data_IF_098691574224
#
_entry.id   IF_098691574224
#
_cell.length_a   1.000
_cell.length_b   1.000
_cell.length_c   1.000
_cell.angle_alpha   90.00
_cell.angle_beta   90.00
_cell.angle_gamma   90.00
#
_symmetry.space_group_name_H-M   'P 1'
#
loop_
_entity.id
_entity.type
_entity.pdbx_description
1 polymer ?
#
# COMPACT_ATOMS: atom_id res chain seq x y z
N UNK A 1 -3.85 -31.85 -0.94
CA UNK A 1 -3.29 -33.39 -1.49
C UNK A 1 -2.83 -33.26 -2.87
N UNK A 2 -3.85 -33.10 -3.95
CA UNK A 2 -3.11 -32.25 -4.90
C UNK A 2 -2.28 -30.60 -4.82
N UNK A 3 -2.76 -29.98 -4.35
CA UNK A 3 -1.29 -29.01 -4.18
C UNK A 3 -0.50 -29.29 -3.52
N UNK A 4 -0.41 -30.38 -2.23
CA UNK A 4 1.24 -30.82 -2.06
C UNK A 4 1.83 -31.50 -3.57
N UNK A 5 1.16 -32.15 -4.17
CA UNK A 5 1.66 -32.30 -5.59
C UNK A 5 2.05 -31.83 -6.68
N UNK A 6 1.29 -30.61 -6.85
CA UNK A 6 1.59 -29.62 -7.99
C UNK A 6 2.92 -29.00 -6.81
N UNK A 7 3.14 -28.68 -5.82
CA UNK A 7 4.12 -28.41 -5.39
C UNK A 7 5.72 -28.96 -5.48
N UNK A 8 5.54 -30.49 -5.32
CA UNK A 8 6.74 -31.09 -5.64
C UNK A 8 6.95 -31.58 -7.22
N UNK A 9 6.11 -30.66 -8.23
CA UNK A 9 6.52 -30.71 -9.59
C UNK A 9 7.20 -29.45 -9.61
N UNK A 10 7.13 -28.71 -8.83
CA UNK A 10 7.38 -27.73 -9.53
C UNK A 10 9.10 -27.40 -8.41
N UNK A 11 9.43 -28.40 -8.14
CA UNK A 11 10.75 -28.25 -7.01
C UNK A 11 11.75 -29.28 -7.23
N UNK A 12 10.84 -30.43 -8.03
CA UNK A 12 12.02 -31.69 -8.33
C UNK A 12 12.31 -32.66 -7.45
N UNK A 13 11.20 -32.38 -6.66
CA UNK A 13 12.05 -33.50 -5.06
C UNK A 13 11.54 -34.73 -5.76
N UNK A 14 11.84 -35.34 -5.90
CA UNK A 14 12.02 -37.29 -6.08
C UNK A 14 11.78 -37.90 -4.22
N UNK A 15 10.39 -37.88 -3.86
CA UNK A 15 10.07 -38.54 -2.62
C UNK A 15 9.47 -39.48 -3.12
N UNK A 16 9.24 -40.66 -2.56
CA UNK A 16 8.18 -41.80 -2.50
C UNK A 16 7.08 -41.53 -1.81
N UNK A 17 5.98 -41.74 -2.94
CA UNK A 17 4.52 -41.21 -2.61
C UNK A 17 3.85 -42.29 -1.05
N UNK A 18 4.19 -42.75 -0.77
CA UNK A 18 3.98 -44.08 0.46
C UNK A 18 3.96 -43.27 2.05
N UNK A 19 5.03 -42.37 2.01
CA UNK A 19 5.13 -42.00 3.47
C UNK A 19 5.47 -40.59 3.47
N UNK A 20 4.47 -39.86 2.85
CA UNK A 20 4.80 -38.34 2.95
C UNK A 20 4.31 -37.95 4.33
N UNK A 21 5.50 -37.71 5.33
CA UNK A 21 5.60 -37.25 6.19
C UNK A 21 5.27 -35.65 6.07
N UNK A 22 4.58 -35.38 6.50
CA UNK A 22 3.98 -33.83 5.93
C UNK A 22 4.94 -32.85 7.23
N UNK A 23 5.18 -33.37 8.16
CA UNK A 23 6.35 -32.46 9.07
C UNK A 23 7.71 -32.52 9.03
N UNK A 24 8.19 -33.57 8.07
CA UNK A 24 9.36 -33.64 7.31
C UNK A 24 9.60 -32.35 6.55
N UNK A 25 8.53 -32.23 5.94
CA UNK A 25 8.51 -31.56 4.66
C UNK A 25 8.74 -29.96 4.94
N UNK A 26 7.87 -29.87 5.82
CA UNK A 26 6.94 -28.60 6.47
C UNK A 26 8.27 -28.16 7.59
N UNK A 27 9.39 -29.15 8.03
CA UNK A 27 10.29 -28.69 8.63
C UNK A 27 11.58 -28.57 7.81
N UNK A 28 12.09 -29.19 6.63
CA UNK A 28 12.60 -28.79 5.77
C UNK A 28 12.53 -27.62 4.84
N UNK A 29 11.46 -27.53 4.68
CA UNK A 29 10.93 -25.71 3.79
C UNK A 29 11.10 -24.84 5.12
N UNK A 30 11.34 -25.02 6.43
CA UNK A 30 11.38 -24.10 7.53
C UNK A 30 10.11 -23.70 8.36
N UNK A 31 8.65 -24.13 7.26
CA UNK A 31 7.42 -24.39 7.97
C UNK A 31 6.98 -24.70 9.26
N UNK A 32 7.27 -24.25 10.09
CA UNK A 32 6.61 -24.72 11.36
C UNK A 32 5.53 -24.93 11.79
N UNK A 33 4.82 -25.89 11.80
CA UNK A 33 3.58 -25.95 12.45
C UNK A 33 3.01 -25.61 13.41
N UNK A 34 1.83 -24.90 12.53
CA UNK A 34 0.44 -24.61 13.78
C UNK A 34 0.44 -23.34 14.41
N UNK A 35 -0.35 -22.74 14.56
CA UNK A 35 -1.45 -22.20 14.95
C UNK A 35 -2.59 -22.33 14.35
N UNK A 36 -3.33 -23.12 14.15
CA UNK A 36 -4.40 -23.46 12.97
C UNK A 36 -6.18 -22.82 13.37
N UNK A 37 -5.63 -21.47 13.98
CA UNK A 37 -6.79 -20.56 14.45
C UNK A 37 -6.03 -18.96 13.80
N UNK A 38 -4.91 -18.68 13.45
CA UNK A 38 -4.49 -17.06 13.36
C UNK A 38 -5.13 -16.75 11.38
N UNK A 39 -5.69 -15.79 11.02
CA UNK A 39 -5.92 -15.39 9.67
C UNK A 39 -4.66 -15.34 9.46
N UNK A 40 -3.53 -14.99 10.30
CA UNK A 40 -2.33 -14.02 9.70
C UNK A 40 -1.19 -15.44 9.43
N UNK A 41 -1.26 -15.15 8.28
CA UNK A 41 0.07 -15.94 7.22
C UNK A 41 1.25 -15.05 8.04
N UNK A 42 2.15 -15.96 8.15
CA UNK A 42 3.59 -15.61 9.01
C UNK A 42 4.21 -15.24 7.52
N UNK A 43 4.48 -13.43 7.14
CA UNK A 43 5.18 -13.34 6.36
C UNK A 43 6.48 -13.42 6.08
N UNK A 44 6.89 -13.95 4.77
CA UNK A 44 7.90 -13.80 4.80
C UNK A 44 8.70 -12.54 5.48
N UNK A 45 9.75 -12.36 5.94
CA UNK A 45 10.62 -11.63 6.33
C UNK A 45 10.86 -10.56 4.99
N UNK A 46 10.30 -9.31 5.17
CA UNK A 46 10.88 -8.48 3.70
C UNK A 46 12.22 -8.15 4.18
N UNK A 47 12.82 -8.86 2.72
CA UNK A 47 14.58 -9.22 2.92
C UNK A 47 15.44 -8.37 1.77
N UNK A 48 15.52 -7.33 2.40
CA UNK A 48 16.54 -6.41 1.95
C UNK A 48 17.86 -6.53 3.34
N UNK A 49 19.38 -6.94 2.37
CA UNK A 49 20.59 -6.58 3.28
C UNK A 49 20.85 -5.02 2.91
N UNK A 50 21.15 -4.92 4.09
CA UNK A 50 21.92 -3.64 4.17
C UNK A 50 23.45 -3.48 3.89
N UNK A 51 24.51 -3.08 3.03
CA UNK A 51 25.73 -3.17 3.00
C UNK A 51 26.38 -2.36 2.71
N UNK A 52 27.50 -2.19 3.13
CA UNK A 52 28.18 -0.84 3.03
C UNK A 52 28.46 -0.70 1.58
N UNK A 53 28.50 0.85 0.66
CA UNK A 53 28.32 1.03 -0.29
C UNK A 53 30.30 0.51 -0.71
N UNK A 54 30.56 -0.26 -2.17
CA UNK A 54 32.04 -0.24 -2.31
C UNK A 54 32.54 1.04 -2.81
N UNK A 55 33.68 1.64 -2.32
CA UNK A 55 34.73 2.67 -2.69
C UNK A 55 34.22 3.37 -4.07
N UNK A 56 34.05 2.47 -4.65
CA UNK A 56 34.36 2.28 -6.49
C UNK A 56 33.34 3.12 -6.94
N UNK A 57 31.83 3.62 -6.04
CA UNK A 57 30.58 4.19 -6.07
C UNK A 57 30.48 5.26 -5.61
N UNK A 58 31.40 5.62 -4.22
CA UNK A 58 31.64 6.45 -3.43
C UNK A 58 31.69 7.40 -4.60
N UNK A 59 30.61 8.70 -4.15
CA UNK A 59 30.60 9.98 -4.91
C UNK A 59 30.85 9.87 -6.04
N UNK A 60 30.66 8.64 -6.85
CA UNK A 60 29.93 8.77 -8.38
C UNK A 60 28.35 8.80 -8.76
N UNK A 61 28.23 9.99 -9.33
CA UNK A 61 26.76 10.38 -9.78
C UNK A 61 26.76 9.63 -11.03
N UNK A 62 25.84 8.83 -11.80
CA UNK A 62 25.36 9.05 -13.00
C UNK A 62 24.05 9.83 -13.41
N UNK A 63 24.07 10.73 -13.80
CA UNK A 63 22.45 11.42 -14.05
C UNK A 63 22.34 10.99 -15.21
N UNK A 64 21.22 9.87 -14.91
CA UNK A 64 20.87 8.64 -16.20
C UNK A 64 19.73 9.52 -16.25
N UNK A 65 18.50 10.54 -15.70
CA UNK A 65 17.35 10.78 -16.29
C UNK A 65 17.89 11.42 -18.05
N UNK A 66 18.80 12.37 -18.01
CA UNK A 66 19.14 13.20 -19.01
C UNK A 66 19.49 11.67 -20.41
N UNK A 67 19.57 10.53 -20.34
CA UNK A 67 19.58 9.62 -21.52
C UNK A 67 18.34 9.15 -21.57
N UNK A 68 17.24 9.06 -20.31
CA UNK A 68 15.96 8.65 -20.95
C UNK A 68 15.17 9.45 -20.90
N UNK A 69 15.42 10.78 -21.67
CA UNK A 69 14.14 11.91 -21.94
C UNK A 69 13.31 11.77 -22.85
N UNK A 70 13.57 10.96 -24.09
CA UNK A 70 13.56 10.72 -25.20
C UNK A 70 12.09 9.42 -24.52
N UNK A 71 12.30 8.23 -23.77
CA UNK A 71 11.27 7.57 -23.02
C UNK A 71 9.83 7.87 -22.81
N UNK A 72 9.11 7.40 -23.04
CA UNK A 72 7.61 7.59 -22.61
C UNK A 72 7.39 6.57 -21.61
N UNK A 73 7.67 6.83 -20.20
CA UNK A 73 7.20 6.46 -19.17
C UNK A 73 5.91 6.50 -18.53
N UNK A 74 4.95 4.85 -18.20
CA UNK A 74 3.91 4.83 -17.62
C UNK A 74 3.73 5.49 -16.20
N UNK A 75 4.49 6.28 -16.20
CA UNK A 75 4.28 6.86 -14.73
C UNK A 75 4.77 8.45 -14.93
N UNK A 76 4.02 9.01 -14.32
CA UNK A 76 4.50 10.90 -13.72
C UNK A 76 5.91 11.19 -13.85
N UNK A 77 6.71 11.78 -14.86
CA UNK A 77 8.04 12.12 -14.56
C UNK A 77 8.22 12.64 -13.56
N UNK A 78 7.22 13.34 -12.84
CA UNK A 78 7.70 14.42 -11.65
C UNK A 78 8.24 12.81 -10.10
N UNK A 79 7.55 11.69 -10.24
CA UNK A 79 7.58 10.71 -9.24
C UNK A 79 8.98 9.86 -9.74
N UNK A 80 9.81 10.11 -10.86
CA UNK A 80 11.11 9.29 -11.12
C UNK A 80 12.07 10.04 -10.14
N UNK A 81 12.08 8.52 -9.29
CA UNK A 81 13.28 8.48 -8.58
C UNK A 81 14.54 8.37 -8.98
N UNK A 82 14.83 7.40 -9.84
CA UNK A 82 15.78 6.87 -10.29
C UNK A 82 15.60 5.82 -11.20
N UNK A 83 16.36 6.39 -12.45
CA UNK A 83 15.89 5.49 -13.63
C UNK A 83 17.52 4.95 -14.02
N UNK A 84 17.91 3.56 -14.61
CA UNK A 84 19.07 2.68 -14.47
C UNK A 84 18.66 1.87 -15.83
N UNK A 85 19.83 1.31 -16.55
CA UNK A 85 20.02 0.28 -17.53
C UNK A 85 20.55 -0.72 -16.85
N UNK A 86 20.16 -2.03 -17.27
CA UNK A 86 21.16 -3.34 -16.80
C UNK A 86 20.76 -4.14 -18.06
N UNK A 87 22.21 -4.11 -19.02
CA UNK A 87 22.00 -5.27 -19.83
C UNK A 87 21.00 -5.56 -20.42
N UNK A 88 20.64 -4.29 -21.27
CA UNK A 88 19.42 -3.71 -22.20
C UNK A 88 18.08 -3.60 -21.42
N UNK A 89 18.18 -4.12 -20.44
CA UNK A 89 16.60 -3.91 -19.87
C UNK A 89 16.97 -2.37 -19.16
N UNK A 90 15.81 -1.82 -18.71
CA UNK A 90 15.47 -0.12 -18.43
C UNK A 90 14.31 -0.73 -16.63
N UNK A 91 14.70 0.08 -15.63
CA UNK A 91 14.22 -0.20 -14.44
C UNK A 91 13.98 1.39 -13.93
N UNK A 92 12.96 1.54 -13.57
CA UNK A 92 12.75 3.11 -12.87
C UNK A 92 12.09 2.61 -11.51
N UNK A 93 12.78 3.08 -10.78
CA UNK A 93 12.17 3.73 -9.43
C UNK A 93 11.45 4.72 -9.54
N UNK A 94 9.78 4.76 -8.60
CA UNK A 94 9.30 5.70 -8.87
C UNK A 94 8.35 5.96 -7.18
N UNK A 95 8.05 7.27 -6.81
CA UNK A 95 6.94 7.63 -5.99
C UNK A 95 5.88 7.12 -6.52
N UNK A 96 4.90 6.75 -5.35
CA UNK A 96 3.33 6.60 -5.70
C UNK A 96 2.23 6.20 -4.18
N UNK A 97 1.93 7.37 -3.95
CA UNK A 97 0.88 7.42 -2.92
C UNK A 97 -0.35 6.73 -2.52
N UNK A 98 -0.11 5.71 -3.10
CA UNK A 98 -1.21 4.45 -3.40
C UNK A 98 -1.58 4.14 -1.62
N UNK A 99 -0.28 3.56 -0.98
CA UNK A 99 -0.68 2.67 0.03
C UNK A 99 0.44 3.28 1.23
N UNK A 100 0.84 4.75 0.68
CA UNK A 100 2.01 5.41 1.22
C UNK A 100 1.24 7.28 0.93
N UNK A 101 0.33 7.39 1.54
CA UNK A 101 0.00 8.62 1.00
C UNK A 101 0.60 9.82 1.67
N UNK A 102 0.67 10.96 1.73
CA UNK A 102 1.55 12.03 1.89
C UNK A 102 0.73 13.02 3.04
N UNK A 103 2.01 12.72 3.86
CA UNK A 103 1.29 13.63 5.10
C UNK A 103 1.84 15.00 5.03
N UNK A 104 2.99 14.81 6.74
CA UNK A 104 3.85 15.41 7.03
C UNK A 104 5.45 14.99 7.30
N UNK A 105 5.08 13.98 7.00
CA UNK A 105 6.51 13.03 7.30
C UNK A 105 6.72 12.03 6.52
N UNK A 106 5.79 11.20 5.72
CA UNK A 106 6.06 10.39 4.34
C UNK A 106 6.18 11.31 3.02
N UNK A 107 7.05 11.12 2.24
CA UNK A 107 6.88 11.40 0.85
C UNK A 107 5.78 10.40 -0.34
N UNK A 108 5.57 9.01 0.37
CA UNK A 108 5.01 8.24 -0.77
C UNK A 108 5.81 7.01 -0.75
N UNK A 109 5.35 5.55 -1.18
CA UNK A 109 6.16 4.29 -1.18
C UNK A 109 6.56 4.57 -2.23
N UNK A 110 7.76 3.76 -2.40
CA UNK A 110 8.96 3.49 -3.42
C UNK A 110 8.09 2.45 -4.34
N UNK A 111 8.23 2.26 -5.48
CA UNK A 111 7.76 1.70 -6.59
C UNK A 111 9.11 1.23 -7.56
N UNK A 112 8.71 -0.57 -8.36
CA UNK A 112 9.33 -0.96 -9.45
C UNK A 112 8.64 -1.06 -10.88
N UNK A 113 8.93 -0.39 -11.80
CA UNK A 113 8.81 -0.62 -12.90
C UNK A 113 10.06 -0.61 -13.65
N UNK A 114 9.51 -2.15 -14.69
CA UNK A 114 11.10 -2.46 -15.60
C UNK A 114 10.51 -3.13 -17.01
N UNK A 115 11.73 -2.87 -17.94
CA UNK A 115 11.02 -3.45 -19.34
C UNK A 115 12.23 -3.78 -19.79
N UNK A 116 12.00 -5.08 -20.52
CA UNK A 116 13.13 -6.03 -21.40
C UNK A 116 13.27 -6.01 -22.49
N UNK A 117 12.38 -5.22 -22.80
CA UNK A 117 12.27 -4.46 -24.30
C UNK A 117 12.31 -3.11 -24.57
N UNK A 118 13.49 -2.07 -24.06
CA UNK A 118 13.57 -1.14 -24.12
C UNK A 118 12.36 0.16 -23.81
N UNK A 119 11.82 -0.94 -23.29
CA UNK A 119 10.86 0.76 -23.23
C UNK A 119 9.45 0.34 -23.76
N UNK A 120 9.50 -0.55 -24.84
CA UNK A 120 8.11 -0.55 -25.03
C UNK A 120 7.11 -1.35 -24.55
N UNK A 121 7.31 -2.19 -23.79
CA UNK A 121 6.52 -2.20 -22.58
C UNK A 121 7.19 -2.94 -21.58
N UNK A 122 6.31 -2.43 -20.53
CA UNK A 122 6.15 -2.48 -18.98
C UNK A 122 5.62 -3.38 -18.01
N UNK A 123 6.76 -3.67 -17.29
CA UNK A 123 5.74 -4.90 -15.72
C UNK A 123 4.82 -3.68 -14.88
N UNK A 124 3.41 -4.70 -14.53
CA UNK A 124 2.99 -4.24 -13.49
C UNK A 124 3.91 -3.63 -12.31
N UNK A 125 3.25 -2.57 -12.03
CA UNK A 125 3.79 -1.41 -10.50
C UNK A 125 4.54 -2.97 -9.15
N UNK A 126 5.17 -2.33 -8.89
CA UNK A 126 5.68 -3.85 -8.25
C UNK A 126 6.08 -2.58 -6.74
N UNK A 127 5.24 -2.94 -5.53
CA UNK A 127 5.76 -2.23 -4.24
C UNK A 127 7.05 -2.55 -3.63
N UNK A 128 7.99 -1.62 -3.05
CA UNK A 128 9.35 -1.98 -2.74
C UNK A 128 9.38 -2.11 -0.92
N UNK A 129 8.27 -2.10 -0.31
CA UNK A 129 8.29 -2.06 0.82
C UNK A 129 8.83 -1.38 1.76
N UNK A 130 9.02 -0.12 0.95
CA UNK A 130 9.83 1.18 1.74
C UNK A 130 9.29 2.52 1.23
N UNK A 131 9.11 3.80 1.87
CA UNK A 131 8.97 5.09 2.16
C UNK A 131 9.76 6.19 1.77
N UNK A 132 9.45 7.18 1.15
CA UNK A 132 10.18 8.11 1.20
C UNK A 132 10.86 8.83 2.97
N UNK A 133 11.59 9.18 3.22
CA UNK A 133 12.10 9.70 4.44
C UNK A 133 11.98 8.58 5.98
N UNK A 134 11.45 7.35 5.50
CA UNK A 134 11.28 6.52 6.15
C UNK A 134 11.55 4.88 5.91
N UNK A 135 12.65 3.75 6.20
CA UNK A 135 13.85 4.37 6.75
C UNK A 135 15.05 4.82 6.21
N UNK A 136 14.73 4.88 4.91
CA UNK A 136 15.64 5.14 3.89
C UNK A 136 15.25 6.14 2.95
N UNK A 137 15.75 6.99 2.15
CA UNK A 137 16.03 7.81 0.81
C UNK A 137 17.32 7.41 0.16
N UNK A 138 16.38 6.80 -1.23
CA UNK A 138 16.95 6.58 -2.20
C UNK A 138 17.96 7.80 -3.07
N UNK A 139 19.05 7.23 -3.11
CA UNK A 139 20.21 8.16 -4.05
C UNK A 139 19.65 7.88 -5.30
N UNK A 140 19.13 9.44 -5.56
CA UNK A 140 18.64 9.23 -7.20
C UNK A 140 19.38 9.68 -8.12
N UNK A 141 20.90 9.84 -8.28
CA UNK A 141 21.60 9.96 -9.27
C UNK A 141 22.46 8.56 -9.02
N UNK A 142 22.48 7.21 -8.10
CA UNK A 142 23.95 6.84 -7.99
C UNK A 142 24.21 5.88 -9.28
N UNK A 143 25.66 5.81 -8.70
CA UNK A 143 26.41 5.37 -10.36
C UNK A 143 26.31 4.01 -9.76
N UNK A 144 25.85 3.22 -8.83
CA UNK A 144 26.34 1.85 -8.29
C UNK A 144 25.42 0.72 -9.35
N UNK A 145 25.37 -0.41 -9.87
CA UNK A 145 24.85 -0.81 -10.86
C UNK A 145 23.24 -0.92 -10.43
N UNK A 146 22.36 -0.77 -11.06
CA UNK A 146 20.81 -1.09 -10.11
C UNK A 146 20.64 -2.92 -10.09
N UNK A 147 20.99 -3.21 -11.52
CA UNK A 147 20.66 -4.67 -11.15
C UNK A 147 21.89 -5.47 -11.64
N UNK A 148 22.41 -6.58 -10.82
CA UNK A 148 23.70 -7.36 -10.88
C UNK A 148 23.11 -8.87 -10.24
N UNK A 149 23.41 -9.60 -11.26
CA UNK A 149 22.42 -11.39 -10.75
C UNK A 149 21.37 -11.19 -10.68
N UNK A 150 21.33 -11.97 -9.34
CA UNK A 150 19.83 -12.20 -8.92
C UNK A 150 18.97 -10.50 -8.30
N UNK A 151 20.31 -9.72 -7.81
CA UNK A 151 19.71 -8.85 -6.61
C UNK A 151 19.63 -7.26 -7.42
N UNK A 152 18.57 -6.92 -7.00
CA UNK A 152 18.66 -4.73 -6.85
C UNK A 152 18.89 -4.37 -6.41
N UNK A 153 20.06 -3.48 -6.43
CA UNK A 153 20.42 -2.43 -5.65
C UNK A 153 20.15 -1.23 -5.81
N UNK A 154 20.16 -0.60 -4.65
CA UNK A 154 19.38 0.63 -4.34
C UNK A 154 20.64 1.22 -3.19
N UNK A 155 21.04 2.82 -3.80
CA UNK A 155 21.90 3.14 -2.63
C UNK A 155 21.25 3.99 -2.06
N UNK A 156 21.45 4.15 -1.02
CA UNK A 156 20.36 4.71 -0.13
C UNK A 156 20.85 5.85 0.92
N UNK A 157 20.69 7.04 1.56
CA UNK A 157 20.77 7.43 2.97
C UNK A 157 19.68 7.46 3.85
N UNK A 158 20.13 7.26 5.77
CA UNK A 158 19.22 6.92 6.45
C UNK A 158 18.47 8.46 7.02
N UNK A 159 17.02 8.19 6.80
CA UNK A 159 16.03 8.94 6.68
C UNK A 159 16.64 10.24 8.18
N UNK A 160 17.44 9.59 9.45
CA UNK A 160 16.91 10.66 10.56
C UNK A 160 18.61 11.53 10.76
N UNK A 161 19.21 11.71 9.39
CA UNK A 161 19.98 12.78 8.54
C UNK A 161 19.56 13.92 8.21
N UNK A 162 18.26 13.88 7.96
CA UNK A 162 17.21 15.25 7.43
C UNK A 162 16.55 16.20 8.25
N UNK A 163 16.89 15.60 9.38
CA UNK A 163 16.35 16.60 10.74
C UNK A 163 16.98 18.19 10.77
N UNK A 164 17.49 18.69 9.65
CA UNK A 164 17.83 20.00 9.69
C UNK A 164 17.35 20.83 8.38
N UNK A 165 16.49 21.61 8.63
CA UNK A 165 16.02 22.41 7.89
C UNK A 165 15.96 23.16 7.06
N UNK A 166 17.31 22.98 6.13
CA UNK A 166 18.40 24.00 5.72
C UNK A 166 18.26 23.60 4.48
N UNK A 167 17.82 23.94 3.43
CA UNK A 167 17.90 23.80 1.81
C UNK A 167 18.94 24.58 1.32
N UNK A 168 20.09 25.33 2.30
CA UNK A 168 21.00 25.66 2.17
C UNK A 168 22.55 25.23 2.25
N UNK A 169 22.65 23.99 2.87
CA UNK A 169 23.82 22.75 3.19
C UNK A 169 23.69 21.75 2.29
N UNK A 170 23.36 21.57 1.13
CA UNK A 170 24.08 20.48 0.22
C UNK A 170 25.45 20.93 0.42
N UNK A 171 26.10 20.03 1.18
CA UNK A 171 27.54 20.44 1.46
C UNK A 171 28.05 19.87 2.54
N UNK A 172 28.45 18.78 3.01
CA UNK A 172 29.23 17.91 3.98
C UNK A 172 28.00 17.41 5.44
N UNK A 173 27.49 16.54 5.04
CA UNK A 173 26.97 15.57 6.12
C UNK A 173 27.48 14.33 5.78
N UNK A 174 27.62 13.55 6.73
CA UNK A 174 28.91 12.91 6.68
C UNK A 174 28.36 11.31 6.00
N UNK A 175 29.10 10.48 5.03
CA UNK A 175 29.02 9.67 4.86
C UNK A 175 29.10 8.17 5.52
N UNK A 176 27.61 8.05 5.41
CA UNK A 176 27.56 6.57 5.71
C UNK A 176 26.52 6.36 4.36
N UNK A 177 27.57 5.97 3.48
CA UNK A 177 27.10 5.48 2.20
C UNK A 177 26.73 3.61 2.01
N UNK A 178 25.84 3.22 2.17
CA UNK A 178 25.15 2.15 2.18
C UNK A 178 24.46 1.92 1.14
N UNK A 179 24.53 0.63 0.81
CA UNK A 179 23.40 0.27 -0.32
C UNK A 179 22.49 -0.80 0.20
N UNK A 180 21.01 -0.95 -0.32
CA UNK A 180 20.22 -2.23 -0.22
C UNK A 180 20.13 -2.62 -0.96
N UNK A 181 20.24 -4.60 -0.94
CA UNK A 181 20.49 -5.14 -1.76
C UNK A 181 19.07 -6.11 -1.60
N UNK A 182 18.10 -6.16 -2.22
CA UNK A 182 17.05 -6.93 -2.70
C UNK A 182 17.28 -8.22 -3.44
N UNK A 183 16.66 -9.45 -2.95
CA UNK A 183 16.58 -10.64 -4.08
C UNK A 183 15.36 -10.26 -5.52
N UNK A 184 15.66 -10.29 -6.15
CA UNK A 184 14.65 -10.08 -7.47
C UNK A 184 13.54 -10.50 -7.37
N UNK A 185 13.59 -11.81 -7.02
CA UNK A 185 12.18 -12.85 -7.21
C UNK A 185 11.63 -12.01 -5.85
N UNK A 186 11.86 -11.69 -5.05
CA UNK A 186 11.30 -11.38 -3.55
C UNK A 186 10.05 -10.17 -4.13
N UNK A 187 11.10 -9.31 -4.81
CA UNK A 187 10.30 -8.01 -5.14
C UNK A 187 9.10 -8.15 -6.44
N UNK A 188 9.09 -9.09 -7.64
CA UNK A 188 8.41 -9.26 -8.10
C UNK A 188 7.24 -10.33 -7.73
N UNK A 189 7.65 -11.06 -6.75
CA UNK A 189 7.03 -12.29 -6.85
C UNK A 189 5.23 -11.92 -6.14
N UNK A 190 4.31 -12.93 -7.26
CA UNK A 190 2.82 -12.26 -7.40
C UNK A 190 2.84 -13.58 -6.68
N UNK A 191 2.07 -14.74 -5.68
CA UNK A 191 2.29 -16.08 -5.69
C UNK A 191 0.65 -16.15 -6.01
N UNK A 192 -0.11 -15.93 -5.76
CA UNK A 192 -1.40 -16.13 -6.38
C UNK A 192 -1.74 -15.77 -7.98
N UNK A 193 -1.20 -14.80 -8.47
CA UNK A 193 -1.11 -14.56 -9.71
C UNK A 193 -2.63 -13.15 -9.73
N UNK A 194 -2.49 -12.54 -8.85
CA UNK A 194 -3.79 -11.59 -9.56
C UNK A 194 -3.12 -9.97 -9.38
N UNK A 195 -2.23 -10.02 -9.61
CA UNK A 195 -1.76 -8.65 -10.22
C UNK A 195 -0.73 -7.50 -8.77
N UNK A 196 -1.01 -8.11 -7.60
CA UNK A 196 -0.58 -7.44 -5.95
C UNK A 196 0.66 -7.89 -6.11
N UNK A 197 1.79 -7.52 -5.78
CA UNK A 197 3.35 -8.58 -5.69
C UNK A 197 2.88 -9.01 -3.68
N UNK A 198 3.68 -9.59 -3.34
CA UNK A 198 3.27 -10.17 -2.02
C UNK A 198 3.70 -9.40 -0.72
N UNK A 199 4.39 -8.08 -1.44
CA UNK A 199 4.72 -7.37 -0.41
C UNK A 199 4.15 -6.44 -0.30
N UNK A 200 3.37 -6.07 -1.40
CA UNK A 200 2.01 -4.85 -1.38
C UNK A 200 0.87 -5.60 -0.66
N UNK A 201 0.40 -6.66 -0.89
CA UNK A 201 -0.57 -7.55 -0.36
C UNK A 201 0.02 -7.32 1.20
N UNK A 202 0.90 -7.90 1.81
CA UNK A 202 1.15 -7.62 3.25
C UNK A 202 1.04 -6.59 3.85
N UNK A 203 1.05 -5.35 2.91
CA UNK A 203 1.20 -3.89 3.20
C UNK A 203 -0.48 -3.78 3.37
N UNK A 204 -1.21 -4.12 2.47
CA UNK A 204 -2.50 -4.15 2.78
C UNK A 204 -3.16 -4.72 3.92
N UNK A 205 -2.73 -6.01 4.25
CA UNK A 205 -2.78 -7.08 5.88
C UNK A 205 -3.53 -8.10 4.52
N UNK A 206 -3.37 -8.18 3.27
CA UNK A 206 -4.29 -9.34 2.43
C UNK A 206 -3.47 -10.77 2.74
N UNK A 207 -4.01 -11.34 1.69
CA UNK A 207 -3.13 -12.94 1.71
C UNK A 207 -2.60 -13.42 0.58
N UNK A 208 -1.10 -13.19 0.45
CA UNK A 208 -0.21 -13.67 -0.79
C UNK A 208 -1.05 -15.08 -1.30
N UNK A 209 -1.12 -16.03 -1.29
CA UNK A 209 -1.69 -17.16 -1.56
C UNK A 209 -3.19 -17.16 -1.84
N UNK A 210 -3.80 -16.28 -1.61
CA UNK A 210 -5.28 -16.01 -2.10
C UNK A 210 -5.75 -14.86 -3.02
N UNK A 211 -5.97 -15.01 -4.47
CA UNK A 211 -6.29 -13.91 -5.35
C UNK A 211 -7.16 -13.18 -4.88
N UNK A 212 -8.11 -13.60 -3.89
CA UNK A 212 -9.34 -13.32 -3.63
C UNK A 212 -9.38 -13.43 -1.78
N UNK A 213 -9.15 -12.43 -1.25
CA UNK A 213 -8.70 -12.86 0.60
C UNK A 213 -10.06 -12.76 0.90
N UNK A 214 -10.59 -12.30 0.45
CA UNK A 214 -12.35 -12.30 1.62
C UNK A 214 -13.19 -12.95 1.27
N UNK A 215 -12.75 -13.65 -0.05
CA UNK A 215 -13.80 -14.58 -0.96
C UNK A 215 -15.53 -14.27 -1.46
N UNK A 216 -15.71 -13.10 -1.56
CA UNK A 216 -16.47 -12.33 -2.04
C UNK A 216 -16.79 -12.56 -4.15
N UNK A 217 -15.63 -13.25 -4.46
CA UNK A 217 -15.70 -13.47 -5.90
C UNK A 217 -15.26 -12.28 -6.52
N UNK A 218 -14.69 -10.67 -6.06
CA UNK A 218 -13.24 -10.18 -6.78
C UNK A 218 -12.51 -10.01 -5.91
N UNK A 219 -11.40 -10.13 -7.11
CA UNK A 219 -10.11 -9.98 -6.60
C UNK A 219 -9.49 -9.29 -6.26
N UNK A 220 -8.08 -9.22 -5.46
CA UNK A 220 -7.77 -8.29 -4.52
C UNK A 220 -7.17 -7.19 -5.10
N UNK A 221 -6.84 -7.26 -6.48
CA UNK A 221 -6.64 -6.17 -7.54
C UNK A 221 -7.72 -5.14 -7.82
N UNK A 222 -8.67 -5.72 -7.95
CA UNK A 222 -9.70 -5.23 -8.49
C UNK A 222 -11.14 -5.31 -7.40
N UNK A 223 -10.91 -5.48 -6.16
CA UNK A 223 -11.99 -5.24 -5.15
C UNK A 223 -11.63 -3.92 -4.09
N UNK A 224 -12.62 -2.76 -4.11
CA UNK A 224 -12.69 -1.68 -3.34
C UNK A 224 -12.21 -2.03 -2.27
N UNK A 225 -13.06 -3.05 -1.58
CA UNK A 225 -12.43 -4.06 0.09
C UNK A 225 -12.11 -4.93 -0.10
N UNK A 226 -11.08 -5.59 -0.51
CA UNK A 226 -10.52 -6.73 -0.38
C UNK A 226 -10.30 -7.48 1.00
N UNK A 227 -10.75 -6.83 2.00
CA UNK A 227 -10.42 -7.91 3.65
C UNK A 227 -12.11 -7.76 3.92
N UNK A 228 -13.00 -7.35 3.44
CA UNK A 228 -14.00 -7.34 3.86
C UNK A 228 -15.43 -7.86 2.75
N UNK A 229 -15.86 -8.98 2.99
CA UNK A 229 -16.49 -9.82 2.42
C UNK A 229 -17.80 -9.04 2.10
N UNK A 230 -18.11 -8.61 0.59
CA UNK A 230 -19.24 -8.11 0.06
C UNK A 230 -20.48 -8.88 0.57
N UNK A 231 -21.33 -8.10 0.62
CA UNK A 231 -22.91 -8.76 1.13
C UNK A 231 -24.01 -7.36 0.77
N UNK A 232 -24.54 -7.79 -0.63
CA UNK A 232 -25.51 -6.92 -1.41
C UNK A 232 -26.65 -6.42 -0.56
N UNK A 233 -26.97 -6.91 0.94
CA UNK A 233 -28.25 -6.49 1.42
C UNK A 233 -27.74 -5.80 2.80
N UNK A 234 -27.84 -4.25 2.28
CA UNK A 234 -27.78 -3.16 3.21
C UNK A 234 -28.18 -3.07 4.36
N UNK A 235 -27.72 -3.27 5.63
CA UNK A 235 -28.79 -2.97 6.95
C UNK A 235 -28.94 -1.68 7.31
N UNK A 236 -29.35 -1.41 8.42
CA UNK A 236 -29.25 0.22 9.26
C UNK A 236 -27.76 0.57 9.16
N UNK A 237 -27.01 -0.37 9.68
CA UNK A 237 -25.33 0.23 9.76
C UNK A 237 -24.68 0.28 8.46
N UNK A 238 -25.15 -0.57 7.11
CA UNK A 238 -24.10 -0.30 6.10
C UNK A 238 -25.19 1.09 5.29
N UNK A 239 -26.32 1.64 5.79
CA UNK A 239 -26.58 2.54 5.15
C UNK A 239 -26.11 3.87 6.10
N UNK A 240 -26.02 3.76 6.91
CA UNK A 240 -25.62 4.78 7.65
C UNK A 240 -23.94 4.67 7.25
N UNK A 241 -22.98 3.94 7.36
CA UNK A 241 -22.10 3.97 7.10
C UNK A 241 -21.33 4.43 5.69
N UNK A 242 -22.15 4.17 4.93
CA UNK A 242 -22.16 4.40 3.19
C UNK A 242 -22.44 6.01 3.23
N UNK A 243 -23.20 6.25 3.81
CA UNK A 243 -23.85 7.90 3.65
C UNK A 243 -22.20 8.87 4.69
N UNK A 244 -21.69 7.98 5.64
CA UNK A 244 -20.38 9.00 6.57
C UNK A 244 -19.56 8.64 5.54
N UNK A 245 -19.15 7.29 4.88
CA UNK A 245 -17.91 7.50 4.05
C UNK A 245 -17.87 8.42 2.86
N UNK A 246 -18.91 8.33 2.15
CA UNK A 246 -19.13 9.23 1.15
C UNK A 246 -18.72 10.77 2.05
N UNK A 247 -19.34 11.23 2.62
CA UNK A 247 -19.26 12.35 3.54
C UNK A 247 -17.80 12.64 3.60
N UNK A 248 -17.28 11.92 4.65
CA UNK A 248 -15.71 11.67 4.39
C UNK A 248 -15.12 11.77 3.68
N UNK A 249 -14.85 10.95 2.56
CA UNK A 249 -14.53 10.91 1.36
C UNK A 249 -14.32 12.24 0.30
N UNK A 250 -15.37 12.81 0.46
CA UNK A 250 -15.68 14.11 -0.26
C UNK A 250 -15.11 15.29 0.66
N UNK A 251 -15.14 15.26 1.70
CA UNK A 251 -14.75 16.28 2.81
C UNK A 251 -12.85 16.22 2.80
N UNK A 252 -12.52 14.64 2.52
CA UNK A 252 -10.78 14.93 2.54
C UNK A 252 -10.10 15.46 1.33
N UNK A 253 -10.71 14.66 -0.03
CA UNK A 253 -10.67 15.51 -1.42
C UNK A 253 -10.56 17.01 -1.00
N UNK A 254 -11.61 17.68 -0.43
CA UNK A 254 -11.22 18.94 -0.38
C UNK A 254 -10.28 19.59 0.31
N UNK A 255 -9.64 18.55 1.13
CA UNK A 255 -7.95 19.14 2.13
C UNK A 255 -6.88 18.27 1.77
N UNK A 256 -6.79 17.28 0.63
CA UNK A 256 -5.18 17.23 -0.41
C UNK A 256 -5.45 18.41 -0.79
N UNK A 257 -3.80 19.25 -1.01
CA UNK A 257 -3.64 20.01 -2.05
C UNK A 257 -3.50 19.54 -3.24
N UNK A 258 -4.67 19.26 -3.92
CA UNK A 258 -4.38 18.73 -5.69
C UNK A 258 -3.00 19.51 -6.25
N UNK A 259 -2.42 18.80 -6.54
CA UNK A 259 -1.54 19.30 -7.43
C UNK A 259 -2.11 19.18 -8.69
N UNK A 260 -2.56 20.83 -9.02
CA UNK A 260 -3.44 21.56 -9.37
C UNK A 260 -2.99 21.57 -11.45
N UNK A 261 -2.93 20.40 -11.83
CA UNK A 261 -2.27 20.01 -13.36
C UNK A 261 -4.18 20.60 -13.72
N UNK A 262 -4.70 21.72 -14.71
CA UNK A 262 -6.01 21.94 -14.81
C UNK A 262 -6.42 21.60 -16.16
N UNK A 263 -5.92 20.22 -16.93
CA UNK A 263 -6.34 19.77 -18.16
C UNK A 263 -6.57 18.32 -18.24
N UNK A 264 -7.16 17.70 -16.87
CA UNK A 264 -7.91 16.25 -17.11
C UNK A 264 -9.83 16.09 -16.93
N UNK A 265 -10.16 16.28 -17.96
CA UNK A 265 -11.58 15.81 -17.46
C UNK A 265 -12.40 14.75 -17.16
N UNK A 266 -12.80 14.70 -15.82
CA UNK A 266 -13.03 13.61 -15.32
C UNK A 266 -14.53 13.02 -16.07
N UNK A 267 -13.94 11.80 -16.65
CA UNK A 267 -15.34 11.30 -17.30
C UNK A 267 -16.00 10.37 -16.85
N UNK A 268 -17.60 10.61 -16.54
CA UNK A 268 -18.39 9.42 -15.68
C UNK A 268 -18.75 8.76 -17.09
N UNK A 269 -18.65 7.47 -17.30
CA UNK A 269 -18.92 6.24 -17.44
C UNK A 269 -18.39 4.66 -16.90
N UNK A 270 -19.64 3.71 -16.64
CA UNK A 270 -19.66 2.79 -15.83
C UNK A 270 -19.32 1.54 -17.13
N UNK A 271 -17.90 1.47 -17.59
CA UNK A 271 -17.07 0.48 -18.14
C UNK A 271 -16.29 0.15 -17.47
N UNK A 272 -15.59 -0.74 -16.91
CA UNK A 272 -14.19 -1.80 -16.41
C UNK A 272 -13.08 -1.34 -17.00
N UNK A 273 -12.66 -0.05 -16.53
CA UNK A 273 -11.28 0.24 -17.11
C UNK A 273 -10.85 0.59 -16.12
N UNK A 274 -9.67 0.29 -15.42
CA UNK A 274 -9.00 1.31 -14.28
C UNK A 274 -9.52 1.86 -13.52
N UNK A 275 -10.14 1.65 -12.68
CA UNK A 275 -10.20 3.27 -11.22
C UNK A 275 -8.41 3.08 -10.85
N UNK A 276 -8.16 4.52 -11.56
CA UNK A 276 -6.47 5.40 -11.22
C UNK A 276 -6.71 5.05 -10.04
N UNK A 277 -6.22 3.79 -8.87
CA UNK A 277 -6.43 3.82 -7.41
C UNK A 277 -5.26 4.72 -7.00
N UNK A 278 -5.85 5.99 -6.91
CA UNK A 278 -5.02 7.20 -7.02
C UNK A 278 -5.14 7.65 -5.21
N UNK A 279 -5.33 6.90 -4.53
CA UNK A 279 -4.87 6.44 -2.55
C UNK A 279 -5.90 5.77 -2.29
N UNK A 280 -5.21 4.52 -1.36
CA UNK A 280 -6.10 3.80 -0.62
C UNK A 280 -6.44 4.55 0.48
N UNK A 281 -7.23 4.45 0.86
CA UNK A 281 -7.77 4.95 2.64
C UNK A 281 -7.76 3.86 3.43
N UNK A 282 -6.82 4.08 4.25
CA UNK A 282 -6.86 3.21 5.94
C UNK A 282 -7.48 3.32 6.87
N UNK A 283 -8.78 2.59 7.08
CA UNK A 283 -9.57 2.88 7.98
C UNK A 283 -9.38 1.99 9.24
N UNK A 284 -9.68 2.36 10.40
CA UNK A 284 -9.83 1.39 11.63
C UNK A 284 -11.08 1.58 12.54
N UNK A 285 -11.68 0.09 12.38
CA UNK A 285 -13.00 0.02 12.61
C UNK A 285 -13.33 -1.56 13.03
N UNK A 286 -14.87 -1.79 13.05
CA UNK A 286 -15.03 -3.09 13.01
C UNK A 286 -15.85 -3.25 11.44
N UNK A 287 -15.01 -4.05 10.97
CA UNK A 287 -15.00 -4.18 9.67
C UNK A 287 -16.66 -5.44 9.37
N UNK A 288 -17.00 -5.75 10.29
CA UNK A 288 -18.50 -6.15 10.14
C UNK A 288 -19.33 -4.95 9.46
N UNK A 289 -18.92 -3.11 10.30
CA UNK A 289 -19.76 -2.33 9.81
C UNK A 289 -19.65 -1.84 8.30
N UNK A 290 -18.73 -2.44 7.49
CA UNK A 290 -18.28 -2.01 6.13
C UNK A 290 -18.91 -2.87 4.75
N UNK A 291 -19.41 -4.53 5.39
CA UNK A 291 -19.55 -5.20 4.26
C UNK A 291 -20.89 -4.94 3.35
N UNK A 292 -21.54 -3.81 2.94
CA UNK A 292 -22.56 -3.35 1.97
C UNK A 292 -21.97 -1.83 1.16
N UNK A 293 -20.73 -1.37 1.77
CA UNK A 293 -20.66 -0.38 0.58
C UNK A 293 -20.09 -0.83 -0.26
N UNK A 294 -20.17 0.74 -1.11
CA UNK A 294 -19.20 0.92 -2.11
C UNK A 294 -19.00 2.46 -2.63
N UNK A 295 -17.37 2.05 -2.61
CA UNK A 295 -16.89 3.34 -2.62
C UNK A 295 -15.88 3.89 -3.72
N UNK A 296 -15.51 4.97 -4.46
CA UNK A 296 -15.04 5.38 -5.03
C UNK A 296 -13.56 4.76 -5.73
N UNK A 297 -12.86 4.32 -4.45
CA UNK A 297 -11.88 4.09 -4.07
C UNK A 297 -11.24 2.96 -3.47
N UNK A 298 -10.01 2.54 -2.99
CA UNK A 298 -9.94 1.13 -2.40
C UNK A 298 -9.95 1.67 -0.80
N UNK A 299 -10.77 0.73 0.24
CA UNK A 299 -10.31 0.84 1.20
C UNK A 299 -10.15 -0.33 2.30
N UNK A 300 -9.03 -0.26 2.97
CA UNK A 300 -8.31 -1.39 3.69
C UNK A 300 -9.00 -0.85 5.46
N UNK A 301 -9.87 -1.99 5.66
CA UNK A 301 -10.47 -1.74 6.77
C UNK A 301 -9.32 -2.78 8.29
N UNK A 302 -9.33 -1.97 8.95
CA UNK A 302 -8.12 -2.81 10.19
C UNK A 302 -8.54 -2.89 11.46
N UNK A 303 -8.88 -4.05 12.39
CA UNK A 303 -8.57 -3.45 13.56
C UNK A 303 -7.47 -2.90 14.07
N UNK A 304 -7.62 -2.20 15.51
CA UNK A 304 -6.54 -1.22 16.02
C UNK A 304 -5.62 -2.18 16.14
N UNK A 305 -5.27 -3.79 16.55
CA UNK A 305 -4.18 -4.43 16.68
C UNK A 305 -3.90 -4.38 15.51
N UNK A 306 -4.20 -4.49 14.62
CA UNK A 306 -3.55 -4.85 12.72
C UNK A 306 -3.24 -3.52 12.02
N UNK A 307 -3.68 -2.53 12.17
CA UNK A 307 -3.02 -1.18 12.24
C UNK A 307 -1.70 -1.08 13.16
N UNK A 308 -1.78 -1.15 14.60
CA UNK A 308 -0.26 -1.20 15.14
C UNK A 308 0.82 -2.08 14.30
N UNK A 309 -0.02 -3.33 14.72
CA UNK A 309 0.98 -4.27 14.03
C UNK A 309 1.52 -3.95 12.71
N UNK A 310 0.88 -3.42 11.42
CA UNK A 310 1.72 -2.75 10.39
C UNK A 310 2.13 -1.72 10.30
N UNK A 311 1.64 -0.59 11.76
CA UNK A 311 2.81 0.42 11.73
C UNK A 311 4.60 0.07 12.47
N UNK A 312 4.02 -1.06 12.87
CA UNK A 312 5.51 -1.51 13.91
C UNK A 312 6.40 -1.96 12.75
N UNK A 313 5.68 -2.31 11.55
CA UNK A 313 6.46 -3.10 10.42
C UNK A 313 6.68 -2.23 9.32
N UNK A 314 5.86 -1.14 9.21
CA UNK A 314 6.47 -0.57 7.66
C UNK A 314 6.62 0.79 8.16
N UNK A 315 6.55 1.48 9.28
CA UNK A 315 6.51 2.56 9.70
C UNK A 315 5.41 3.15 10.11
N UNK A 316 5.05 4.30 11.06
CA UNK A 316 4.02 5.06 11.52
C UNK A 316 3.51 5.59 9.90
N UNK A 317 1.86 4.87 9.80
CA UNK A 317 0.67 5.37 9.17
C UNK A 317 -0.30 5.70 10.40
N UNK A 318 -1.51 6.71 9.77
CA UNK A 318 -2.10 7.35 10.12
C UNK A 318 -3.41 7.13 9.45
N UNK A 319 -4.10 6.05 10.06
CA UNK A 319 -5.80 5.80 9.64
C UNK A 319 -6.71 5.92 9.88
N UNK A 320 -7.90 6.44 9.32
CA UNK A 320 -8.77 6.72 9.72
C UNK A 320 -9.53 6.10 10.74
N UNK A 321 -9.51 6.78 11.69
CA UNK A 321 -10.51 6.15 12.82
C UNK A 321 -11.96 5.97 12.99
N UNK A 322 -12.93 5.12 12.75
CA UNK A 322 -14.22 5.77 12.95
C UNK A 322 -15.05 4.41 13.46
N UNK A 323 -15.79 5.32 14.48
CA UNK A 323 -16.47 4.08 15.24
C UNK A 323 -18.37 4.63 14.84
N UNK A 324 -19.12 3.74 14.98
CA UNK A 324 -20.36 4.02 14.72
C UNK A 324 -20.96 3.65 16.14
N UNK A 325 -22.23 4.35 16.53
CA UNK A 325 -23.05 4.66 17.56
C UNK A 325 -24.57 4.73 17.14
N UNK A 326 -24.98 3.56 16.78
CA UNK A 326 -26.94 3.29 16.81
C UNK A 326 -27.54 3.28 17.83
N UNK A 327 -28.72 3.86 18.18
CA UNK A 327 -29.06 4.11 19.27
C UNK A 327 -30.20 2.78 19.35
N UNK A 328 -30.43 1.97 20.34
CA UNK A 328 -31.31 0.45 20.66
C UNK A 328 -32.76 0.79 19.66
N UNK A 329 -33.18 1.95 19.68
CA UNK A 329 -33.99 2.25 18.94
C UNK A 329 -34.07 2.20 16.94
N UNK A 330 -32.71 2.23 16.84
CA UNK A 330 -32.54 2.56 15.47
C UNK A 330 -33.22 3.70 14.22
N UNK A 331 -32.97 4.83 15.59
CA UNK A 331 -33.85 5.67 15.10
C UNK A 331 -32.87 7.33 15.05
N UNK A 332 -31.65 7.12 15.49
CA UNK A 332 -30.33 7.80 15.61
C UNK A 332 -29.43 6.79 15.66
N UNK A 333 -28.34 7.92 14.95
CA UNK A 333 -26.51 7.17 15.13
C UNK A 333 -25.97 8.46 14.82
N UNK A 334 -24.53 8.08 15.68
CA UNK A 334 -23.56 9.02 15.66
C UNK A 334 -22.21 8.19 14.91
N UNK A 335 -21.41 8.89 13.61
CA UNK A 335 -20.59 8.29 13.26
C UNK A 335 -19.19 9.13 14.10
N UNK A 336 -18.35 9.17 14.88
CA UNK A 336 -17.54 9.92 15.20
C UNK A 336 -16.41 8.98 14.23
N UNK A 337 -15.43 9.99 13.68
CA UNK A 337 -13.93 9.88 12.91
C UNK A 337 -13.30 10.90 13.47
N UNK A 338 -11.98 10.34 13.48
CA UNK A 338 -10.96 11.85 13.65
C UNK A 338 -9.95 11.06 12.63
N UNK A 339 -9.13 12.09 12.57
CA UNK A 339 -7.54 12.01 11.85
C UNK A 339 -6.43 12.31 12.88
N UNK A 340 -5.54 11.83 12.94
CA UNK A 340 -4.95 11.74 14.00
C UNK A 340 -4.37 13.29 14.34
N UNK A 341 -4.39 14.24 13.71
CA UNK A 341 -4.46 15.50 13.96
C UNK A 341 -5.22 16.43 13.94
N UNK A 342 -6.34 16.46 13.50
CA UNK A 342 -7.94 17.39 13.94
C UNK A 342 -8.82 17.48 14.85
N UNK A 343 -8.70 16.10 15.39
CA UNK A 343 -9.62 16.10 16.48
C UNK A 343 -10.57 14.95 15.92
N UNK A 344 -11.82 14.85 16.60
CA UNK A 344 -12.51 13.69 16.36
C UNK A 344 -13.97 14.86 16.25
N UNK A 345 -14.33 14.35 14.61
CA UNK A 345 -15.84 15.13 14.19
C UNK A 345 -16.54 13.78 14.16
N UNK A 346 -18.31 14.40 14.46
CA UNK A 346 -18.93 13.80 14.75
C UNK A 346 -20.39 14.25 13.79
N UNK A 347 -20.44 13.02 12.89
CA UNK A 347 -21.53 13.10 12.15
C UNK A 347 -23.05 12.43 12.48
N UNK A 348 -24.09 13.35 12.49
CA UNK A 348 -25.47 12.97 13.10
C UNK A 348 -26.74 12.81 12.40
N UNK A 349 -27.21 10.87 12.33
CA UNK A 349 -27.68 10.80 11.67
C UNK A 349 -29.64 10.61 12.57
N UNK A 350 -31.00 11.27 11.56
CA UNK A 350 -31.87 10.17 11.68
C UNK A 350 -32.33 9.57 10.82
N UNK A 351 -32.77 8.82 11.42
CA UNK A 351 -34.38 8.16 10.37
C UNK A 351 -35.14 8.93 10.64
N UNK A 352 -35.61 9.20 9.60
CA UNK A 352 -37.11 9.60 8.84
C UNK A 352 -37.58 8.74 8.13
N UNK A 353 -39.19 8.44 8.42
CA UNK A 353 -39.81 6.96 8.06
C UNK A 353 -38.38 5.63 7.77
N UNK A 354 -38.18 5.34 6.27
CA UNK A 354 -37.65 3.62 6.27
C UNK A 354 -36.22 4.21 5.88
N UNK A 355 -35.80 5.57 5.63
CA UNK A 355 -34.71 6.45 5.07
C UNK A 355 -34.06 6.82 6.15
N UNK A 356 -32.72 7.15 6.50
CA UNK A 356 -31.63 7.86 7.20
C UNK A 356 -31.13 8.94 6.44
N UNK A 357 -31.10 9.79 7.45
CA UNK A 357 -30.79 11.37 6.63
C UNK A 357 -29.99 11.80 7.31
N UNK A 358 -28.93 12.94 7.17
CA UNK A 358 -27.98 13.89 8.14
C UNK A 358 -28.98 15.10 8.83
N UNK A 359 -29.09 14.82 10.47
CA UNK A 359 -29.45 15.88 10.99
C UNK A 359 -28.83 16.97 10.46
N UNK A 360 -30.01 17.89 10.51
CA UNK A 360 -30.02 19.16 10.13
C UNK A 360 -29.07 20.23 11.18
N UNK A 361 -28.63 19.65 12.58
CA UNK A 361 -27.83 20.40 13.07
C UNK A 361 -26.76 19.77 12.57
N UNK A 362 -26.34 19.08 11.99
CA UNK A 362 -25.05 18.82 11.91
C UNK A 362 -24.17 19.20 10.73
N UNK A 363 -25.29 20.18 9.73
CA UNK A 363 -24.68 21.14 9.05
C UNK A 363 -24.35 22.54 9.66
N UNK A 364 -24.82 23.22 10.96
CA UNK A 364 -24.63 24.37 11.45
C UNK A 364 -23.12 24.06 12.67
N UNK A 365 -22.93 22.84 13.03
CA UNK A 365 -21.62 23.15 13.84
C UNK A 365 -20.02 23.35 12.78
N UNK A 366 -19.74 23.40 11.55
CA UNK A 366 -18.57 23.68 11.47
C UNK A 366 -18.09 24.64 11.66
N UNK A 367 -19.02 25.61 12.73
CA UNK A 367 -18.14 27.02 13.59
C UNK A 367 -18.54 27.00 14.62
N UNK A 368 -17.88 25.77 15.70
CA UNK A 368 -17.73 25.65 17.12
C UNK A 368 -16.46 25.04 17.65
N UNK A 369 -15.31 26.26 17.65
CA UNK A 369 -13.82 26.46 18.32
C UNK A 369 -13.78 24.99 19.49
N UNK A 370 -12.79 25.15 19.71
CA UNK A 370 -12.31 23.94 20.57
C UNK A 370 -12.91 24.10 22.03
N UNK A 371 -13.31 23.54 22.59
CA UNK A 371 -14.02 22.87 24.02
C UNK A 371 -12.72 22.72 24.97
N UNK A 372 -12.71 23.03 25.83
CA UNK A 372 -12.02 23.88 27.07
C UNK A 372 -10.75 22.84 27.65
#
# INVERSE_FOLDING_TARGET
MREILKLMTCYKLSLPTHNLDIAKIKAKLGWAAKDEGSPFYRPHTFAFVEKPLPDEYTNKAEPHAEAFRNLELPVPPWSVVRIAESNDDIYVIYINHDVDPVGQFPGGGYWLIYSTDKGHTWSSPNYLGLSEYQPYEIVRDSGLPIREGEYLNLEVNRASDFNSPSIALRGQAAANTLYLQFHWQDLVQDSDGDGLNDILEDKLGLNPLVADTDGDGLGDSLDPMPGVKFRPEADDVAKVMQMAMERIVEQKQEFLPINRNPHLPVSLSPTAAAVEHSQTLFVTGDSNNFVSLGLPMRVIVMSTAEAKAAGDKWGDFYPLDIRLFINKAKTKAHVLWATDFRGEEVLEFEKIGADWKFSQDALNSQHTSPLP
#
